data_IF_429381622200
#
_entry.id   IF_429381622200
#
_cell.length_a   1.000
_cell.length_b   1.000
_cell.length_c   1.000
_cell.angle_alpha   90.00
_cell.angle_beta   90.00
_cell.angle_gamma   90.00
#
_symmetry.space_group_name_H-M   'P 1'
#
loop_
_entity.id
_entity.type
_entity.pdbx_description
1 polymer ?
#
# COMPACT_ATOMS: atom_id res chain seq x y z
N UNK A 1 -9.73 56.99 -5.58
CA UNK A 1 -9.23 56.43 -4.39
C UNK A 1 -7.98 56.06 -4.25
N UNK A 2 -6.70 56.74 -4.04
CA UNK A 2 -5.53 56.17 -4.61
C UNK A 2 -4.62 55.58 -3.02
N UNK A 3 -3.83 54.83 -3.12
CA UNK A 3 -3.29 53.92 -1.36
C UNK A 3 -2.31 53.01 -2.05
N UNK A 4 -0.84 53.52 -1.90
CA UNK A 4 -0.12 52.37 -2.46
C UNK A 4 0.59 52.31 -1.23
N UNK A 5 1.44 51.45 -0.82
CA UNK A 5 2.58 50.82 0.52
C UNK A 5 3.20 49.58 -0.22
N UNK A 6 4.08 49.96 -1.12
CA UNK A 6 5.47 49.83 -0.39
C UNK A 6 6.22 48.96 0.13
N UNK A 7 6.48 47.85 -0.39
CA UNK A 7 7.63 47.31 -0.51
C UNK A 7 8.55 47.07 1.04
N UNK A 8 8.34 45.68 1.38
CA UNK A 8 10.11 45.75 2.36
C UNK A 8 10.33 44.37 1.66
N UNK A 9 11.66 44.71 0.96
CA UNK A 9 12.73 43.36 0.64
C UNK A 9 12.96 42.92 1.96
N UNK A 10 13.40 41.51 2.19
CA UNK A 10 14.45 41.62 3.15
C UNK A 10 14.80 39.90 2.37
N UNK A 11 15.86 39.85 1.80
CA UNK A 11 16.78 38.63 1.44
C UNK A 11 17.08 38.11 2.80
N UNK A 12 17.15 36.52 3.07
CA UNK A 12 17.83 36.18 3.91
C UNK A 12 18.17 34.69 3.27
N UNK A 13 18.54 34.01 2.40
CA UNK A 13 20.13 33.80 3.12
C UNK A 13 20.50 32.34 2.67
N UNK A 14 21.40 31.46 2.08
CA UNK A 14 21.85 30.10 1.95
C UNK A 14 22.17 29.48 3.30
N UNK A 15 21.19 28.14 3.17
CA UNK A 15 21.78 27.11 4.23
C UNK A 15 22.26 25.98 3.36
N UNK A 16 23.34 25.86 2.86
CA UNK A 16 23.60 24.80 2.22
C UNK A 16 23.78 23.16 3.52
N UNK A 17 22.76 22.21 3.00
CA UNK A 17 22.64 21.00 3.24
C UNK A 17 23.50 20.10 2.11
N UNK A 18 24.99 20.05 2.28
CA UNK A 18 25.07 18.91 1.67
C UNK A 18 25.41 17.33 2.54
N UNK A 19 24.04 16.92 1.75
CA UNK A 19 24.17 15.30 2.37
C UNK A 19 25.10 14.27 2.64
N UNK A 20 25.62 13.97 3.03
CA UNK A 20 26.94 12.88 2.96
C UNK A 20 26.63 11.90 2.53
N UNK A 21 27.20 11.61 1.32
CA UNK A 21 26.97 10.06 0.44
C UNK A 21 27.90 9.35 0.98
N UNK A 22 27.10 8.28 1.69
CA UNK A 22 27.82 7.34 2.52
C UNK A 22 27.55 5.89 1.10
N UNK A 23 28.98 5.42 0.75
CA UNK A 23 29.62 4.60 -0.33
C UNK A 23 29.20 3.19 0.53
N UNK A 24 27.92 2.49 -0.52
CA UNK A 24 28.05 1.37 -0.51
C UNK A 24 29.30 -0.01 -0.40
N UNK A 25 29.93 -0.23 0.55
CA UNK A 25 30.71 -1.17 0.80
C UNK A 25 30.21 -2.31 -0.51
N UNK A 26 30.79 -2.86 -1.33
CA UNK A 26 30.36 -4.09 -2.60
C UNK A 26 31.54 -5.11 -1.62
N UNK A 27 30.70 -5.72 -0.64
CA UNK A 27 31.46 -6.86 -0.70
C UNK A 27 30.95 -8.06 -1.51
N UNK A 28 32.06 -8.28 -2.53
CA UNK A 28 32.21 -9.74 -3.20
C UNK A 28 31.81 -10.68 -2.85
N UNK A 29 30.31 -11.38 -2.73
CA UNK A 29 30.70 -12.92 -2.02
C UNK A 29 30.66 -14.03 -2.93
N UNK A 30 31.87 -14.42 -2.40
CA UNK A 30 32.49 -15.65 -3.67
C UNK A 30 31.65 -16.96 -2.66
N UNK A 31 30.57 -17.23 -3.64
CA UNK A 31 29.75 -18.66 -3.08
C UNK A 31 31.13 -19.49 -2.74
N UNK A 32 30.94 -20.55 -2.07
CA UNK A 32 31.70 -22.09 -2.23
C UNK A 32 30.96 -22.64 -2.93
N UNK A 33 31.80 -23.82 -3.35
CA UNK A 33 31.46 -24.77 -4.60
C UNK A 33 30.30 -25.75 -3.94
N UNK A 34 29.01 -25.67 -4.08
CA UNK A 34 28.18 -26.75 -4.04
C UNK A 34 28.59 -28.14 -4.46
N UNK A 35 29.24 -29.01 -3.29
CA UNK A 35 29.12 -30.45 -3.89
C UNK A 35 27.98 -31.15 -3.47
N UNK A 36 27.62 -32.40 -3.77
CA UNK A 36 26.41 -33.18 -2.87
C UNK A 36 24.94 -32.79 -3.42
N UNK A 37 23.98 -33.56 -4.29
CA UNK A 37 23.12 -33.53 -4.43
C UNK A 37 22.23 -34.32 -3.37
N UNK A 38 21.05 -34.00 -2.98
CA UNK A 38 20.63 -34.51 -1.94
C UNK A 38 19.07 -35.46 -2.82
N UNK A 39 19.07 -36.84 -2.84
CA UNK A 39 18.43 -37.73 -2.52
C UNK A 39 16.84 -37.12 -2.42
N UNK A 40 15.60 -37.41 -3.26
CA UNK A 40 14.44 -36.94 -3.06
C UNK A 40 13.95 -37.37 -1.29
N UNK A 41 13.71 -36.50 -0.93
CA UNK A 41 13.19 -37.06 0.83
C UNK A 41 11.82 -36.84 0.28
N UNK A 42 11.16 -38.15 0.34
CA UNK A 42 9.39 -38.58 0.24
C UNK A 42 9.00 -37.89 1.57
N UNK A 43 8.61 -37.17 1.44
CA UNK A 43 7.46 -36.42 2.78
C UNK A 43 6.24 -37.04 3.08
N UNK A 44 6.08 -38.10 3.07
CA UNK A 44 4.94 -38.87 3.60
C UNK A 44 5.08 -39.83 4.82
N UNK A 45 5.15 -39.28 5.83
CA UNK A 45 4.76 -39.42 7.12
C UNK A 45 5.02 -38.07 8.32
N UNK A 46 3.55 -38.09 9.19
CA UNK A 46 3.78 -37.78 10.23
C UNK A 46 3.38 -36.49 10.79
N UNK A 47 2.83 -35.91 11.65
CA UNK A 47 2.10 -36.13 12.54
C UNK A 47 1.10 -34.81 12.79
N UNK A 48 -0.28 -34.45 13.11
CA UNK A 48 -1.15 -34.62 13.86
C UNK A 48 -2.32 -33.60 13.77
N UNK A 49 -3.55 -33.72 13.96
CA UNK A 49 -5.04 -33.22 13.68
C UNK A 49 -5.21 -32.27 14.38
N UNK A 50 -5.62 -31.11 14.03
CA UNK A 50 -6.49 -29.86 15.04
C UNK A 50 -5.43 -28.49 14.86
N UNK A 51 -5.12 -27.98 13.74
CA UNK A 51 -4.95 -26.80 13.39
C UNK A 51 -6.18 -26.35 12.78
N UNK A 52 -7.22 -25.93 13.26
CA UNK A 52 -8.35 -25.05 12.03
C UNK A 52 -7.14 -24.00 11.54
N UNK A 53 -6.73 -24.48 10.40
CA UNK A 53 -6.35 -23.50 9.67
C UNK A 53 -7.79 -22.41 9.01
N UNK A 54 -7.99 -21.43 9.64
CA UNK A 54 -9.11 -20.95 9.46
C UNK A 54 -8.94 -20.19 7.98
N UNK A 55 -9.44 -21.01 6.99
CA UNK A 55 -8.93 -21.08 5.44
C UNK A 55 -9.48 -19.75 5.17
N UNK A 56 -8.88 -18.40 5.43
CA UNK A 56 -8.93 -17.19 4.41
C UNK A 56 -9.56 -17.60 3.59
N UNK A 57 -10.62 -17.03 3.04
CA UNK A 57 -10.94 -17.11 1.48
C UNK A 57 -10.67 -16.48 0.97
N UNK A 58 -9.04 -17.43 -0.22
CA UNK A 58 -9.05 -17.01 -1.21
C UNK A 58 -9.82 -16.05 -2.08
N UNK A 59 -10.64 -15.39 -2.19
CA UNK A 59 -11.84 -15.28 -2.98
C UNK A 59 -11.16 -15.05 -4.49
N UNK A 60 -11.78 -15.90 -5.17
CA UNK A 60 -10.54 -15.90 -6.76
C UNK A 60 -10.46 -14.55 -6.97
N UNK A 61 -10.14 -14.23 -8.27
CA UNK A 61 -9.41 -12.49 -8.63
C UNK A 61 -10.45 -12.23 -9.49
N UNK A 62 -12.18 -12.36 -8.89
CA UNK A 62 -13.45 -11.90 -9.52
C UNK A 62 -12.61 -9.80 -9.65
N UNK A 63 -13.42 -9.04 -10.65
CA UNK A 63 -12.85 -7.69 -10.70
C UNK A 63 -11.77 -7.02 -9.88
N UNK A 64 -11.38 -6.64 -9.52
CA UNK A 64 -10.58 -5.96 -8.83
C UNK A 64 -11.30 -4.68 -8.36
N UNK A 65 -12.55 -4.19 -8.85
CA UNK A 65 -12.78 -3.15 -8.68
C UNK A 65 -15.19 -4.23 -8.04
N UNK A 66 -15.18 -3.53 -7.02
CA UNK A 66 -16.34 -3.96 -6.17
C UNK A 66 -17.61 -2.93 -6.13
N UNK A 67 -18.63 -3.09 -5.78
CA UNK A 67 -19.93 -2.81 -6.46
C UNK A 67 -19.94 -1.26 -6.09
N UNK A 68 -19.35 -0.79 -4.79
CA UNK A 68 -18.83 0.56 -3.79
C UNK A 68 -17.48 0.68 -4.92
N UNK A 69 -16.79 0.56 -5.61
CA UNK A 69 -15.97 1.33 -6.01
C UNK A 69 -15.50 3.28 -6.83
N UNK A 70 -16.61 2.89 -7.43
CA UNK A 70 -17.03 4.72 -7.59
C UNK A 70 -17.41 5.58 -6.83
N UNK A 71 -18.22 4.94 -5.44
CA UNK A 71 -18.12 5.98 -4.36
C UNK A 71 -17.03 6.16 -3.64
N UNK A 72 -15.97 5.26 -3.63
CA UNK A 72 -14.91 5.05 -2.32
C UNK A 72 -13.80 6.21 -3.46
N UNK A 73 -14.13 5.89 -4.82
CA UNK A 73 -12.95 6.99 -5.38
C UNK A 73 -13.57 8.17 -5.34
N UNK A 74 -14.94 8.59 -5.16
CA UNK A 74 -15.49 9.93 -4.97
C UNK A 74 -14.99 10.38 -3.29
N UNK A 75 -14.80 9.36 -2.66
CA UNK A 75 -14.91 9.79 -1.12
C UNK A 75 -13.61 10.19 -1.17
N UNK A 76 -12.54 9.22 -1.33
CA UNK A 76 -11.01 9.77 -1.80
C UNK A 76 -10.56 11.28 -2.17
N UNK A 77 -11.02 11.37 -3.07
CA UNK A 77 -11.39 12.89 -4.10
C UNK A 77 -11.21 14.08 -2.96
N UNK A 78 -12.13 13.35 -2.09
CA UNK A 78 -13.24 14.59 -1.33
C UNK A 78 -11.77 14.29 0.13
N UNK A 79 -11.27 13.22 0.37
CA UNK A 79 -10.16 13.67 1.23
C UNK A 79 -9.13 13.69 1.01
N UNK A 80 -8.89 14.79 0.05
CA UNK A 80 -7.34 14.94 -0.60
C UNK A 80 -6.45 13.66 -1.14
N UNK A 81 -7.03 12.67 -1.51
CA UNK A 81 -6.43 11.54 -2.25
C UNK A 81 -6.96 11.69 -3.80
N UNK A 82 -6.31 11.95 -4.52
CA UNK A 82 -6.53 11.79 -6.54
C UNK A 82 -6.32 10.42 -6.88
N UNK A 83 -7.19 9.83 -7.12
CA UNK A 83 -6.79 8.01 -6.84
C UNK A 83 -6.25 7.80 -7.93
N UNK A 84 -4.57 7.22 -8.47
CA UNK A 84 -3.95 6.72 -9.29
C UNK A 84 -4.40 5.87 -10.42
N UNK A 85 -5.50 5.34 -9.91
CA UNK A 85 -6.22 3.92 -10.56
C UNK A 85 -7.88 3.97 -9.83
N UNK A 86 -8.77 2.71 -10.31
CA UNK A 86 -9.52 2.49 -9.50
C UNK A 86 -9.31 1.86 -8.51
N UNK A 87 -10.21 1.98 -7.11
CA UNK A 87 -10.20 1.59 -6.29
C UNK A 87 -10.62 -0.03 -5.87
N UNK A 88 -9.41 -0.63 -5.59
CA UNK A 88 -9.46 -2.36 -5.00
C UNK A 88 -9.96 -2.68 -4.11
N UNK A 89 -10.94 -3.30 -4.37
CA UNK A 89 -11.66 -4.40 -3.18
C UNK A 89 -10.74 -5.26 -2.84
N UNK A 90 -10.35 -4.93 -1.45
CA UNK A 90 -9.68 -5.98 -0.94
C UNK A 90 -10.12 -7.01 0.22
N UNK A 91 -11.41 -6.76 0.43
CA UNK A 91 -12.16 -7.99 1.44
C UNK A 91 -13.97 -7.60 1.07
N UNK A 92 -14.60 -8.67 1.23
CA UNK A 92 -15.94 -8.88 1.01
C UNK A 92 -16.45 -10.02 1.70
N UNK A 93 -17.52 -9.40 3.00
CA UNK A 93 -18.07 -10.14 3.64
C UNK A 93 -19.39 -9.92 3.34
N UNK A 94 -20.48 -10.75 3.81
CA UNK A 94 -22.07 -10.81 3.68
C UNK A 94 -22.37 -9.27 3.92
N UNK A 95 -21.78 -8.75 5.08
CA UNK A 95 -22.54 -7.50 6.14
C UNK A 95 -20.91 -6.10 5.52
N UNK A 96 -19.99 -6.81 4.53
CA UNK A 96 -19.11 -5.61 4.49
C UNK A 96 -18.24 -5.49 3.14
N UNK A 97 -17.95 -4.23 2.05
CA UNK A 97 -16.94 -4.54 1.46
C UNK A 97 -15.39 -3.94 1.58
N UNK A 98 -14.25 -4.20 2.01
CA UNK A 98 -13.25 -3.27 2.21
C UNK A 98 -12.48 -2.97 0.93
N UNK A 99 -12.22 -1.67 0.74
CA UNK A 99 -11.50 -1.16 -0.76
C UNK A 99 -10.01 -0.16 -0.08
N UNK A 100 -9.39 -0.32 -1.47
CA UNK A 100 -7.85 0.60 -1.11
C UNK A 100 -8.13 1.23 -2.65
N UNK A 101 -7.29 2.81 -1.84
CA UNK A 101 -7.32 3.60 -2.63
C UNK A 101 -6.16 3.88 -3.01
N UNK A 102 -5.30 3.78 -4.23
CA UNK A 102 -3.82 4.14 -3.86
C UNK A 102 -4.02 5.65 -4.67
N UNK A 103 -3.33 6.64 -4.46
CA UNK A 103 -3.50 8.15 -4.07
C UNK A 103 -2.12 8.33 -5.26
N UNK A 104 -2.63 9.19 -6.18
CA UNK A 104 -1.12 9.66 -7.06
C UNK A 104 -0.16 10.57 -6.20
N UNK A 105 -0.17 11.35 -5.23
CA UNK A 105 0.84 11.08 -4.30
C UNK A 105 1.77 9.79 -3.34
N UNK A 106 1.30 8.87 -3.81
CA UNK A 106 1.69 7.43 -3.18
C UNK A 106 0.71 6.82 -2.15
N UNK A 107 0.55 8.36 -1.60
CA UNK A 107 -0.55 7.38 -0.24
C UNK A 107 -1.74 6.51 -0.48
N UNK A 108 -1.98 5.67 0.48
CA UNK A 108 -2.70 4.63 0.58
C UNK A 108 -4.15 5.04 1.30
N UNK A 109 -5.34 4.84 0.83
CA UNK A 109 -6.55 5.26 2.18
C UNK A 109 -7.28 4.24 1.51
N UNK A 110 -7.86 3.51 3.00
CA UNK A 110 -8.41 2.02 3.51
C UNK A 110 -9.89 2.90 3.25
N UNK A 111 -11.14 2.22 3.05
CA UNK A 111 -12.48 2.47 3.24
C UNK A 111 -12.81 1.16 3.26
N UNK A 112 -14.29 1.36 4.42
CA UNK A 112 -14.86 -0.38 4.75
C UNK A 112 -16.42 0.55 4.74
N UNK A 113 -16.90 -0.59 3.83
CA UNK A 113 -18.75 -0.10 3.48
C UNK A 113 -19.26 -0.71 4.00
N UNK A 114 -20.25 -0.57 4.80
CA UNK A 114 -21.33 -1.69 5.53
C UNK A 114 -22.90 -1.32 5.33
N UNK A 115 -23.74 -2.10 4.66
CA UNK A 115 -24.68 -1.38 4.13
C UNK A 115 -25.20 -0.41 3.44
N UNK A 116 -24.17 -0.37 1.93
CA UNK A 116 -23.49 0.84 1.07
C UNK A 116 -23.53 1.96 1.94
N UNK A 117 -22.99 2.01 3.63
CA UNK A 117 -22.23 3.27 3.44
C UNK A 117 -20.81 3.32 3.77
N UNK A 118 -20.03 4.05 3.43
CA UNK A 118 -18.65 3.96 3.26
C UNK A 118 -18.06 4.69 4.18
N UNK A 119 -17.00 4.52 5.05
CA UNK A 119 -15.94 5.50 6.26
C UNK A 119 -14.44 5.24 5.49
N UNK A 120 -13.61 5.87 6.01
CA UNK A 120 -12.56 5.71 6.01
C UNK A 120 -11.90 5.44 6.93
N UNK A 121 -11.16 4.83 6.79
CA UNK A 121 -10.37 3.83 7.92
C UNK A 121 -8.99 4.50 8.11
N UNK A 122 -8.56 5.62 8.71
CA UNK A 122 -7.49 5.94 8.97
C UNK A 122 -6.51 5.34 10.63
#
# INVERSE_FOLDING_TARGET
>A
MKGPSLLLTATVAATLLAGCVAQPTVRSYTPPPRSSAPAPVSLSESLSPSEQIVEMPQHPSARKNGELSDTVERMAKRNACTPAGSATLIAKTTAAETYQVSCQDGQQQLYKCELRQCRLMN
#
